data_IF_682660873272
#
_entry.id   IF_682660873272
#
_cell.length_a   1.000
_cell.length_b   1.000
_cell.length_c   1.000
_cell.angle_alpha   90.00
_cell.angle_beta   90.00
_cell.angle_gamma   90.00
#
_symmetry.space_group_name_H-M   'P 1'
#
loop_
_entity.id
_entity.type
_entity.pdbx_description
1 polymer ?
#
# COMPACT_ATOMS: atom_id res chain seq x y z
N UNK A 1 -10.98 16.46 -40.53
CA UNK A 1 -9.42 15.59 -39.71
C UNK A 1 -8.39 15.37 -39.86
N UNK A 2 -7.22 15.03 -39.36
CA UNK A 2 -5.42 14.79 -39.12
C UNK A 2 -5.57 14.04 -38.78
N UNK A 3 -4.12 12.99 -39.09
CA UNK A 3 -3.80 12.30 -38.24
C UNK A 3 -2.94 13.73 -37.14
N UNK A 4 -2.64 12.61 -36.37
CA UNK A 4 -2.17 13.53 -34.40
C UNK A 4 -0.78 13.71 -35.18
N UNK A 5 -0.13 15.18 -35.04
CA UNK A 5 1.15 15.50 -35.17
C UNK A 5 1.53 15.55 -33.71
N UNK A 6 1.16 15.49 -32.57
CA UNK A 6 1.68 15.26 -31.23
C UNK A 6 2.01 13.83 -31.28
N UNK A 7 3.21 13.65 -30.20
CA UNK A 7 3.57 12.33 -29.69
C UNK A 7 2.53 11.60 -29.14
N UNK A 8 2.21 10.82 -29.80
CA UNK A 8 1.58 9.46 -28.85
C UNK A 8 1.89 8.37 -28.35
N UNK A 9 1.60 7.92 -26.96
CA UNK A 9 2.45 6.74 -26.51
C UNK A 9 1.08 5.86 -25.95
N UNK A 10 1.23 4.37 -25.89
CA UNK A 10 0.28 3.67 -25.21
C UNK A 10 1.35 3.04 -23.81
N UNK A 11 1.04 3.42 -22.85
CA UNK A 11 1.92 2.70 -21.82
C UNK A 11 3.17 2.99 -21.67
N UNK A 12 3.59 4.26 -22.34
CA UNK A 12 4.94 4.17 -22.66
C UNK A 12 5.67 4.38 -23.75
N UNK A 13 5.11 3.13 -24.84
CA UNK A 13 5.42 2.88 -25.74
C UNK A 13 4.94 4.04 -27.09
N UNK A 14 6.22 4.98 -27.53
CA UNK A 14 5.72 5.40 -29.20
C UNK A 14 5.11 4.98 -29.55
N UNK A 15 4.26 5.21 -30.35
CA UNK A 15 3.31 5.04 -31.44
C UNK A 15 3.93 5.60 -32.90
N UNK A 16 4.19 5.03 -33.25
CA UNK A 16 4.77 5.19 -34.91
C UNK A 16 3.12 5.27 -35.84
N UNK A 17 2.97 6.32 -35.22
CA UNK A 17 1.44 6.98 -36.08
C UNK A 17 1.70 7.03 -37.91
N UNK A 18 2.90 7.25 -38.24
CA UNK A 18 3.09 7.96 -39.91
C UNK A 18 2.78 6.24 -40.58
N UNK A 19 3.83 4.95 -39.77
CA UNK A 19 3.43 3.67 -40.54
C UNK A 19 2.87 2.66 -40.15
N UNK A 20 1.71 3.32 -39.22
CA UNK A 20 0.42 2.28 -38.48
C UNK A 20 -0.68 2.49 -39.21
N UNK A 21 -1.11 0.93 -39.36
CA UNK A 21 -2.40 0.90 -40.36
C UNK A 21 -3.41 1.40 -39.97
N UNK A 22 -3.89 1.81 -38.99
CA UNK A 22 -4.87 2.84 -37.99
C UNK A 22 -4.23 3.56 -37.20
N UNK A 23 -3.69 4.48 -37.65
CA UNK A 23 -3.15 5.93 -36.95
C UNK A 23 -3.84 6.71 -36.07
N UNK A 24 -3.79 7.24 -34.86
CA UNK A 24 -4.26 8.00 -33.84
C UNK A 24 -4.65 9.57 -34.87
N UNK A 25 -5.52 10.20 -34.59
CA UNK A 25 -6.44 10.95 -35.09
C UNK A 25 -6.59 11.86 -34.33
N UNK A 26 -6.92 13.33 -35.19
CA UNK A 26 -7.41 14.14 -34.25
C UNK A 26 -8.63 15.36 -35.20
N UNK A 27 -9.59 15.49 -34.28
CA UNK A 27 -10.73 15.92 -34.56
C UNK A 27 -11.44 17.00 -33.34
N UNK A 28 -11.47 18.48 -33.84
CA UNK A 28 -11.81 19.41 -33.17
C UNK A 28 -10.97 19.59 -31.84
N UNK A 29 -9.52 19.40 -32.10
CA UNK A 29 -8.24 19.09 -31.01
C UNK A 29 -8.32 18.41 -30.22
N UNK A 30 -9.49 16.89 -30.05
CA UNK A 30 -9.12 16.02 -29.13
C UNK A 30 -8.68 14.61 -30.21
N UNK A 31 -7.61 14.19 -29.17
CA UNK A 31 -7.17 12.89 -30.16
C UNK A 31 -7.98 11.57 -29.76
N UNK A 32 -8.30 10.82 -31.12
CA UNK A 32 -8.83 9.57 -30.85
C UNK A 32 -8.03 8.24 -31.33
N UNK A 33 -8.39 7.39 -30.37
CA UNK A 33 -8.06 5.69 -30.14
C UNK A 33 -8.53 4.84 -31.21
N UNK A 34 -7.97 4.77 -32.05
CA UNK A 34 -8.56 3.46 -33.12
C UNK A 34 -8.85 1.93 -31.73
N UNK A 35 -9.89 1.49 -31.54
CA UNK A 35 -10.28 0.27 -31.08
C UNK A 35 -9.82 -0.89 -31.81
N UNK A 36 -8.35 -1.14 -32.00
CA UNK A 36 -8.36 -2.24 -32.38
C UNK A 36 -8.01 -3.49 -31.27
N UNK A 37 -8.09 -4.70 -31.59
CA UNK A 37 -7.67 -5.17 -30.78
C UNK A 37 -6.57 -5.36 -29.98
N UNK A 38 -5.51 -5.40 -30.46
CA UNK A 38 -4.44 -4.74 -29.82
C UNK A 38 -4.12 -3.51 -29.08
N UNK A 39 -4.67 -2.27 -29.03
CA UNK A 39 -4.74 -0.72 -28.45
C UNK A 39 -5.71 -1.39 -26.88
N UNK A 40 -6.87 -2.32 -27.77
CA UNK A 40 -7.67 -2.89 -26.56
C UNK A 40 -7.03 -3.47 -25.66
N UNK A 41 -6.53 -4.66 -25.90
CA UNK A 41 -5.50 -5.25 -25.03
C UNK A 41 -4.50 -4.95 -24.35
N UNK A 42 -4.01 -3.60 -24.77
CA UNK A 42 -3.21 -2.83 -24.18
C UNK A 42 -3.44 -1.72 -22.95
N UNK A 43 -4.51 -1.61 -23.46
CA UNK A 43 -5.01 -0.71 -22.14
C UNK A 43 -6.04 -1.82 -21.45
N UNK A 44 -6.16 -2.63 -21.46
CA UNK A 44 -7.46 -3.89 -20.62
C UNK A 44 -8.63 -2.95 -21.12
N UNK A 45 -9.05 -3.02 -22.25
CA UNK A 45 -10.24 -2.91 -22.44
C UNK A 45 -10.84 -4.14 -23.10
N UNK A 46 -12.00 -4.39 -22.42
CA UNK A 46 -13.10 -5.47 -23.39
C UNK A 46 -13.70 -4.86 -24.48
N UNK A 47 -13.49 -5.41 -25.46
CA UNK A 47 -13.81 -5.24 -26.95
C UNK A 47 -15.29 -6.22 -26.40
N UNK A 48 -16.61 -5.79 -26.77
CA UNK A 48 -17.50 -6.57 -27.21
C UNK A 48 -18.26 -6.22 -28.32
N UNK A 49 -19.11 -7.12 -28.97
CA UNK A 49 -19.45 -6.98 -30.21
C UNK A 49 -20.89 -7.85 -30.37
N UNK A 50 -22.29 -6.94 -30.24
CA UNK A 50 -23.42 -7.75 -31.03
C UNK A 50 -24.67 -7.37 -31.84
N UNK A 51 -25.09 -7.75 -32.70
CA UNK A 51 -25.79 -7.29 -33.70
C UNK A 51 -27.02 -6.52 -33.39
N UNK A 52 -27.69 -6.93 -32.00
CA UNK A 52 -28.51 -5.95 -31.26
C UNK A 52 -28.10 -5.14 -30.39
N UNK A 53 -27.29 -5.06 -29.80
CA UNK A 53 -26.55 -3.95 -28.72
C UNK A 53 -25.63 -3.33 -29.37
N UNK A 54 -24.84 -3.55 -29.99
CA UNK A 54 -24.03 -2.83 -30.83
C UNK A 54 -22.54 -2.84 -30.42
N UNK A 55 -21.63 -2.64 -30.71
CA UNK A 55 -20.23 -1.84 -29.65
C UNK A 55 -20.25 -2.09 -28.32
N UNK A 56 -19.60 -2.73 -27.42
CA UNK A 56 -19.58 -2.39 -26.29
C UNK A 56 -17.79 -2.72 -25.75
N UNK A 57 -18.18 -1.67 -24.79
CA UNK A 57 -16.15 -1.35 -24.36
C UNK A 57 -16.28 -1.01 -22.81
N UNK A 58 -15.89 -2.29 -22.19
CA UNK A 58 -15.78 -2.23 -20.45
C UNK A 58 -14.29 -2.01 -20.43
N UNK A 59 -14.02 -1.69 -18.72
CA UNK A 59 -12.56 -1.95 -18.54
C UNK A 59 -12.78 -3.03 -18.13
N UNK A 60 -11.75 -3.89 -18.77
CA UNK A 60 -11.22 -5.29 -18.23
C UNK A 60 -10.26 -5.69 -16.97
N UNK A 61 -11.21 -5.70 -15.85
CA UNK A 61 -10.33 -5.76 -14.86
C UNK A 61 -9.35 -6.37 -15.42
N UNK A 62 -7.74 -6.21 -14.82
CA UNK A 62 -6.66 -7.34 -14.82
C UNK A 62 -7.20 -8.04 -14.06
N UNK A 63 -7.07 -9.18 -14.33
CA UNK A 63 -7.54 -10.75 -13.96
C UNK A 63 -7.28 -10.56 -12.28
N UNK A 64 -8.58 -10.62 -11.43
CA UNK A 64 -8.27 -9.96 -9.94
C UNK A 64 -7.43 -11.05 -10.08
N UNK A 65 -6.76 -10.12 -8.59
CA UNK A 65 -5.78 -10.41 -7.39
C UNK A 65 -5.56 -12.04 -7.45
N UNK A 66 -4.44 -12.48 -7.36
CA UNK A 66 -3.94 -13.78 -7.07
C UNK A 66 -2.67 -13.89 -7.60
N UNK A 67 -1.54 -13.98 -6.73
CA UNK A 67 -0.28 -14.40 -7.37
C UNK A 67 -0.30 -15.42 -8.09
N UNK A 68 -0.35 -15.36 -9.23
CA UNK A 68 0.03 -16.12 -10.60
C UNK A 68 1.23 -16.02 -10.88
N UNK A 69 2.02 -17.24 -10.17
CA UNK A 69 3.27 -17.90 -10.98
C UNK A 69 3.47 -17.73 -12.09
N UNK A 70 4.22 -17.08 -13.06
CA UNK A 70 4.28 -17.12 -14.32
C UNK A 70 3.69 -16.37 -15.11
N UNK A 71 2.87 -15.41 -14.60
CA UNK A 71 2.39 -14.27 -15.95
C UNK A 71 3.08 -13.33 -16.64
N UNK A 72 2.71 -13.52 -17.81
CA UNK A 72 3.60 -12.70 -18.75
C UNK A 72 2.66 -11.34 -19.20
N UNK A 73 2.99 -10.48 -19.51
CA UNK A 73 2.01 -9.58 -20.52
C UNK A 73 2.12 -9.54 -21.92
N UNK A 74 1.34 -9.57 -22.68
CA UNK A 74 1.63 -9.83 -24.26
C UNK A 74 2.19 -8.33 -24.55
N UNK A 75 3.23 -8.20 -25.01
CA UNK A 75 4.20 -7.29 -25.57
C UNK A 75 3.20 -6.28 -26.55
N UNK A 76 2.48 -4.72 -26.21
CA UNK A 76 2.05 -4.40 -27.64
C UNK A 76 2.65 -3.96 -28.68
N UNK A 77 1.77 -4.87 -29.93
CA UNK A 77 1.94 -4.76 -31.07
C UNK A 77 1.35 -4.06 -32.45
N UNK A 78 2.32 -2.55 -32.51
CA UNK A 78 1.61 -2.25 -33.60
C UNK A 78 1.67 -2.61 -34.93
N UNK A 79 0.69 -2.58 -35.91
CA UNK A 79 0.43 -2.84 -36.79
C UNK A 79 0.94 -1.55 -37.96
N UNK A 80 2.19 -2.04 -38.18
CA UNK A 80 2.49 -1.38 -38.86
C UNK A 80 3.10 -1.50 -40.61
N UNK A 81 2.19 -1.80 -40.94
CA UNK A 81 1.66 -2.80 -42.25
C UNK A 81 0.62 -1.86 -43.38
N UNK A 82 0.95 -0.14 -42.87
CA UNK A 82 0.10 0.77 -43.40
C UNK A 82 0.99 0.74 -45.21
N UNK A 83 0.12 0.54 -46.48
CA UNK A 83 -0.14 0.26 -47.57
C UNK A 83 -0.17 1.66 -48.30
N UNK A 84 -1.04 2.80 -47.75
CA UNK A 84 -1.22 3.95 -47.72
C UNK A 84 -0.66 5.14 -46.84
N UNK A 85 -0.48 6.11 -47.03
CA UNK A 85 -0.07 6.99 -46.00
C UNK A 85 -1.75 7.93 -45.81
N UNK A 86 -2.48 8.14 -45.21
CA UNK A 86 -3.55 8.66 -44.82
C UNK A 86 -3.28 10.31 -45.22
N UNK A 87 -4.07 10.94 -46.53
CA UNK A 87 -3.51 11.91 -46.93
C UNK A 87 -3.98 12.64 -45.36
N UNK A 88 -3.02 14.06 -45.92
CA UNK A 88 -3.32 14.96 -44.51
C UNK A 88 -4.59 15.74 -44.28
N UNK A 89 -5.81 15.50 -44.63
CA UNK A 89 -7.04 15.49 -44.49
C UNK A 89 -8.26 14.25 -45.18
N UNK A 90 -8.39 13.66 -44.16
CA UNK A 90 -9.78 13.05 -44.59
C UNK A 90 -10.75 12.55 -43.94
N UNK A 91 -11.80 12.12 -44.52
CA UNK A 91 -13.13 12.21 -43.40
C UNK A 91 -13.57 10.88 -43.33
N UNK A 92 -14.03 11.00 -41.86
CA UNK A 92 -14.26 9.58 -41.43
C UNK A 92 -16.09 10.53 -40.86
N UNK A 93 -17.05 9.26 -41.01
CA UNK A 93 -18.50 9.32 -40.40
C UNK A 93 -18.52 8.74 -38.87
N UNK A 94 -19.56 9.26 -38.26
CA UNK A 94 -20.51 9.21 -37.01
C UNK A 94 -19.90 7.25 -37.14
N UNK A 95 -20.44 6.66 -36.02
CA UNK A 95 -20.65 5.46 -36.07
C UNK A 95 -22.11 5.32 -35.87
N UNK A 96 -22.69 4.32 -36.58
CA UNK A 96 -24.08 4.91 -36.66
C UNK A 96 -25.27 3.40 -35.61
N UNK A 97 -24.13 2.56 -35.29
CA UNK A 97 -24.71 1.95 -34.26
C UNK A 97 -24.34 2.00 -32.58
N UNK A 98 -25.37 1.01 -31.98
CA UNK A 98 -25.51 1.64 -30.94
C UNK A 98 -23.96 1.10 -29.85
N UNK A 99 -23.66 1.90 -29.16
CA UNK A 99 -22.58 2.15 -27.99
C UNK A 99 -22.90 1.97 -26.98
N UNK A 100 -21.85 1.19 -26.07
CA UNK A 100 -22.22 1.34 -24.39
C UNK A 100 -20.54 0.90 -23.89
N UNK A 101 -20.43 2.30 -23.10
CA UNK A 101 -19.63 2.26 -21.53
C UNK A 101 -19.52 1.84 -20.79
N UNK A 102 -18.85 0.79 -20.28
CA UNK A 102 -19.10 0.16 -18.84
C UNK A 102 -20.33 0.34 -18.24
N UNK A 103 -21.39 -0.51 -19.56
CA UNK A 103 -22.49 -0.98 -19.43
C UNK A 103 -23.43 0.33 -19.53
N UNK A 104 -23.16 1.83 -19.93
CA UNK A 104 -23.90 2.39 -20.00
C UNK A 104 -24.06 3.19 -21.86
N UNK A 105 -25.30 2.97 -22.03
CA UNK A 105 -25.52 3.26 -23.65
C UNK A 105 -25.08 4.93 -23.87
N UNK A 106 -24.54 5.35 -24.89
CA UNK A 106 -24.01 6.50 -25.47
C UNK A 106 -25.09 6.94 -26.85
N UNK A 107 -25.61 8.20 -26.63
CA UNK A 107 -26.22 8.88 -27.54
C UNK A 107 -25.22 9.46 -28.23
N UNK A 108 -24.08 8.89 -29.29
CA UNK A 108 -23.27 9.12 -30.34
C UNK A 108 -23.70 10.28 -31.30
N UNK A 109 -25.47 10.47 -31.41
CA UNK A 109 -25.77 11.74 -32.02
C UNK A 109 -25.42 12.75 -31.67
N UNK A 110 -25.37 12.96 -30.55
CA UNK A 110 -25.45 14.25 -29.54
C UNK A 110 -24.42 15.02 -28.96
N UNK A 111 -22.71 13.63 -28.82
CA UNK A 111 -21.60 13.79 -28.13
C UNK A 111 -20.90 15.07 -29.39
N UNK A 112 -20.57 16.05 -28.27
CA UNK A 112 -19.07 16.83 -29.09
C UNK A 112 -18.17 16.32 -29.70
N UNK A 113 -17.67 14.96 -29.34
CA UNK A 113 -16.79 14.68 -29.49
C UNK A 113 -17.49 12.99 -29.91
N UNK A 114 -18.14 12.97 -31.16
CA UNK A 114 -18.56 11.48 -31.35
C UNK A 114 -17.51 10.39 -32.21
N UNK A 115 -17.69 9.05 -31.27
CA UNK A 115 -17.43 8.10 -31.27
C UNK A 115 -17.68 8.12 -33.38
N UNK A 116 -16.19 7.37 -34.33
CA UNK A 116 -16.17 8.02 -35.38
C UNK A 116 -15.35 6.57 -35.98
N UNK A 117 -16.31 6.37 -37.33
CA UNK A 117 -15.77 5.06 -37.83
C UNK A 117 -14.67 5.48 -39.25
N UNK A 118 -13.58 5.03 -39.47
CA UNK A 118 -12.45 5.35 -40.39
C UNK A 118 -11.71 3.91 -40.97
N UNK A 119 -11.76 3.56 -42.20
CA UNK A 119 -11.31 2.43 -42.70
C UNK A 119 -11.71 1.01 -42.25
N UNK A 120 -12.83 0.84 -41.60
CA UNK A 120 -13.54 -0.19 -41.06
C UNK A 120 -13.25 -0.56 -39.77
N UNK A 121 -12.95 0.32 -38.86
CA UNK A 121 -12.49 0.76 -37.13
C UNK A 121 -12.97 1.58 -36.46
N UNK A 122 -13.46 2.00 -35.51
CA UNK A 122 -14.28 2.71 -34.77
C UNK A 122 -13.29 3.17 -33.75
N UNK A 123 -13.25 4.65 -34.11
CA UNK A 123 -12.31 5.38 -33.42
C UNK A 123 -12.80 6.00 -32.28
N UNK A 124 -12.27 5.89 -31.06
CA UNK A 124 -13.14 6.30 -29.94
C UNK A 124 -12.19 7.36 -29.85
N UNK A 125 -13.06 8.85 -28.93
CA UNK A 125 -12.27 10.07 -28.21
C UNK A 125 -11.75 9.84 -27.15
N UNK A 126 -11.01 10.63 -27.18
CA UNK A 126 -9.93 10.40 -25.54
C UNK A 126 -10.50 11.39 -25.18
N UNK A 127 -11.08 11.70 -24.53
CA UNK A 127 -12.05 12.74 -23.53
C UNK A 127 -11.76 12.45 -22.02
N UNK A 128 -11.80 13.18 -20.85
CA UNK A 128 -11.79 12.37 -19.59
C UNK A 128 -12.97 11.62 -19.03
N UNK A 129 -14.13 11.94 -19.30
CA UNK A 129 -15.40 11.48 -19.29
C UNK A 129 -15.20 10.15 -20.02
N UNK A 130 -14.57 10.00 -21.06
CA UNK A 130 -14.33 8.82 -21.32
C UNK A 130 -13.98 7.85 -20.69
N UNK A 131 -12.39 7.94 -20.96
CA UNK A 131 -11.14 7.67 -20.31
C UNK A 131 -10.82 7.36 -18.96
N UNK A 132 -11.31 8.56 -18.00
CA UNK A 132 -10.84 8.47 -17.15
C UNK A 132 -12.51 8.05 -15.90
N UNK A 133 -13.41 8.86 -16.26
CA UNK A 133 -14.63 8.57 -15.54
C UNK A 133 -15.98 7.19 -15.79
N UNK A 134 -15.48 6.57 -16.97
CA UNK A 134 -15.83 5.12 -17.76
C UNK A 134 -15.02 4.51 -17.31
N UNK A 135 -13.93 4.80 -18.23
CA UNK A 135 -12.81 3.03 -18.78
C UNK A 135 -12.08 3.77 -17.51
N UNK A 136 -11.60 4.05 -16.25
CA UNK A 136 -10.54 3.79 -15.50
C UNK A 136 -8.87 4.07 -15.97
N UNK A 137 -9.13 3.93 -17.33
CA UNK A 137 -7.73 4.77 -17.81
C UNK A 137 -7.07 6.09 -17.44
N UNK A 138 -5.93 6.41 -17.63
CA UNK A 138 -5.36 7.86 -17.15
C UNK A 138 -4.51 7.99 -18.64
N UNK A 139 -5.03 9.29 -18.54
CA UNK A 139 -3.99 10.41 -19.78
C UNK A 139 -3.52 11.71 -18.99
N UNK A 140 -2.58 11.69 -19.65
CA UNK A 140 -1.62 12.58 -19.63
C UNK A 140 -0.81 12.73 -20.56
N UNK A 141 -0.86 15.00 -21.05
CA UNK A 141 -0.14 15.27 -21.80
C UNK A 141 1.11 15.93 -20.88
N UNK A 142 2.29 15.71 -21.70
CA UNK A 142 3.60 16.41 -21.31
C UNK A 142 4.48 17.62 -22.76
N UNK A 143 4.60 18.80 -22.69
CA UNK A 143 4.92 19.09 -23.85
C UNK A 143 6.27 18.98 -24.17
N UNK A 144 7.02 17.58 -23.70
CA UNK A 144 8.27 17.22 -24.86
C UNK A 144 8.08 16.12 -24.87
N UNK A 145 7.17 15.19 -24.73
CA UNK A 145 6.69 13.89 -24.71
C UNK A 145 5.71 13.51 -25.45
N UNK A 146 4.88 13.84 -25.79
CA UNK A 146 3.40 14.39 -25.94
C UNK A 146 2.07 13.48 -25.12
N UNK A 147 1.48 12.94 -26.01
CA UNK A 147 -0.20 12.55 -25.05
C UNK A 147 0.48 10.77 -24.96
N UNK A 148 0.29 10.73 -23.55
CA UNK A 148 0.55 8.76 -23.40
C UNK A 148 -0.78 8.74 -22.52
N UNK A 149 -1.43 7.49 -23.19
CA UNK A 149 -2.34 6.65 -22.66
C UNK A 149 -2.33 5.49 -21.87
N UNK A 150 -2.79 5.41 -20.72
CA UNK A 150 -2.27 4.15 -19.53
C UNK A 150 -3.40 3.59 -19.50
N UNK A 151 -3.25 1.96 -19.09
CA UNK A 151 -4.55 1.04 -18.76
C UNK A 151 -3.98 -0.60 -18.98
N UNK A 152 -3.98 -0.87 -18.46
CA UNK A 152 -4.40 -2.89 -18.56
C UNK A 152 -2.82 -3.01 -17.54
N UNK A 153 -2.37 -1.85 -16.57
CA UNK A 153 -1.41 -1.90 -15.76
C UNK A 153 -1.29 -3.31 -14.89
N UNK A 154 -0.73 -4.13 -14.56
CA UNK A 154 -0.37 -5.17 -13.19
C UNK A 154 0.15 -4.59 -12.26
N UNK A 155 0.31 -4.12 -10.76
CA UNK A 155 1.00 -4.41 -10.12
C UNK A 155 2.08 -5.53 -10.17
N UNK A 156 3.53 -5.19 -10.01
CA UNK A 156 4.45 -6.04 -9.80
C UNK A 156 5.11 -5.78 -8.82
N UNK A 157 5.26 -4.46 -8.09
CA UNK A 157 6.11 -4.46 -7.24
C UNK A 157 5.21 -4.32 -5.64
N UNK A 158 5.19 -5.19 -4.82
CA UNK A 158 4.54 -5.54 -4.00
C UNK A 158 4.82 -5.24 -2.82
N UNK A 159 5.83 -4.87 -1.85
CA UNK A 159 5.79 -4.53 -0.80
C UNK A 159 7.27 -4.68 -0.16
N UNK A 160 7.81 -2.75 -0.14
CA UNK A 160 8.87 -3.03 0.55
C UNK A 160 9.12 -3.42 1.76
N UNK A 161 10.07 -4.73 1.59
CA UNK A 161 10.51 -5.39 2.44
C UNK A 161 11.57 -4.82 3.36
N UNK A 162 12.57 -4.46 2.77
CA UNK A 162 13.79 -3.85 3.70
C UNK A 162 14.50 -2.54 2.73
N UNK A 163 15.54 -2.10 3.66
CA UNK A 163 16.14 -0.87 2.57
C UNK A 163 17.99 -0.99 3.18
N UNK A 164 18.91 -0.69 2.08
CA UNK A 164 20.04 -0.38 2.79
C UNK A 164 20.45 1.83 2.36
N UNK A 165 21.64 1.80 2.80
CA UNK A 165 21.88 3.34 2.22
C UNK A 165 21.09 3.82 0.45
N UNK A 166 21.42 2.84 -0.75
CA UNK A 166 21.20 3.27 -1.87
C UNK A 166 19.56 2.77 -2.51
N UNK A 167 19.27 1.86 -1.61
CA UNK A 167 18.40 0.97 -2.39
C UNK A 167 17.44 0.63 -1.28
N UNK A 168 15.87 0.76 -1.94
CA UNK A 168 14.59 -0.45 -1.69
C UNK A 168 14.82 -2.17 -2.23
N UNK A 169 14.04 -3.01 -1.43
CA UNK A 169 14.12 -3.83 -1.67
C UNK A 169 12.90 -4.38 -1.56
N UNK A 170 11.95 -4.91 -2.87
CA UNK A 170 10.68 -4.68 -2.61
C UNK A 170 10.09 -6.48 -2.84
N UNK A 171 9.50 -6.84 -2.46
CA UNK A 171 9.03 -7.86 -2.53
C UNK A 171 7.75 -8.03 -3.64
N UNK A 172 8.23 -8.71 -4.92
CA UNK A 172 7.03 -8.93 -5.73
C UNK A 172 5.65 -9.05 -5.57
N UNK A 173 4.45 -8.85 -6.32
CA UNK A 173 3.34 -9.32 -6.25
C UNK A 173 2.96 -10.64 -7.10
N UNK A 174 3.98 -10.08 -8.57
CA UNK A 174 3.48 -11.19 -9.44
C UNK A 174 5.46 -11.94 -9.40
N UNK A 175 5.05 -13.36 -10.01
CA UNK A 175 6.11 -13.68 -10.28
C UNK A 175 6.65 -13.97 -11.68
N UNK A 176 7.83 -13.79 -11.74
CA UNK A 176 8.06 -14.02 -13.04
C UNK A 176 8.36 -15.77 -13.39
N UNK A 177 8.13 -16.46 -14.57
CA UNK A 177 8.64 -17.66 -14.67
C UNK A 177 10.04 -18.02 -14.79
N UNK A 178 10.19 -18.95 -13.78
CA UNK A 178 11.62 -19.46 -13.16
C UNK A 178 13.42 -18.46 -13.57
N UNK A 179 13.26 -17.94 -12.65
CA UNK A 179 14.58 -17.36 -12.66
C UNK A 179 14.07 -15.75 -12.63
N UNK A 180 14.06 -14.88 -11.09
CA UNK A 180 15.06 -14.51 -10.54
C UNK A 180 14.70 -14.87 -9.36
N UNK A 181 15.68 -14.59 -8.31
CA UNK A 181 15.25 -14.03 -6.68
C UNK A 181 14.08 -13.78 -6.54
N UNK A 182 13.30 -13.62 -5.22
CA UNK A 182 12.36 -13.23 -4.96
C UNK A 182 12.16 -11.89 -4.32
N UNK A 183 12.93 -10.89 -4.89
CA UNK A 183 12.96 -9.56 -4.46
C UNK A 183 13.32 -8.42 -5.74
N UNK A 184 12.73 -7.22 -6.23
CA UNK A 184 13.19 -6.23 -7.19
C UNK A 184 13.94 -5.30 -6.22
N UNK A 185 15.04 -4.67 -6.67
CA UNK A 185 15.68 -3.59 -5.91
C UNK A 185 15.50 -2.11 -6.61
N UNK A 186 15.36 -1.15 -6.35
CA UNK A 186 14.73 -0.43 -6.56
C UNK A 186 15.75 1.28 -5.92
N UNK A 187 16.49 1.90 -7.06
CA UNK A 187 17.17 3.01 -6.25
C UNK A 187 16.36 3.98 -5.53
N UNK A 188 16.52 4.58 -3.98
CA UNK A 188 16.04 5.72 -3.44
C UNK A 188 16.30 6.96 -4.02
N UNK A 189 17.09 7.10 -4.97
CA UNK A 189 16.81 8.44 -6.32
C UNK A 189 15.96 8.19 -6.85
N UNK A 190 15.09 7.04 -7.01
CA UNK A 190 14.30 6.78 -8.23
C UNK A 190 14.20 6.78 -9.25
N UNK A 191 15.51 7.15 -9.44
CA UNK A 191 16.36 7.12 -11.01
C UNK A 191 16.73 5.69 -11.66
N UNK A 192 16.52 5.54 -12.79
CA UNK A 192 16.69 4.30 -13.32
C UNK A 192 16.04 3.42 -13.17
N UNK A 193 15.85 2.08 -14.02
CA UNK A 193 15.16 0.70 -13.74
C UNK A 193 15.65 -0.16 -12.66
N UNK A 194 13.79 -0.46 -11.88
CA UNK A 194 14.12 -1.45 -10.88
C UNK A 194 14.84 -3.00 -11.44
N UNK A 195 15.44 -3.21 -10.67
CA UNK A 195 16.39 -4.84 -11.10
C UNK A 195 16.20 -5.88 -10.46
N UNK A 196 15.83 -7.02 -11.13
CA UNK A 196 15.48 -8.31 -10.47
C UNK A 196 16.78 -8.53 -9.99
N UNK A 197 16.54 -9.26 -8.99
CA UNK A 197 17.73 -9.99 -8.15
C UNK A 197 17.71 -11.24 -8.14
N UNK A 198 19.11 -11.77 -8.37
CA UNK A 198 18.60 -13.39 -8.18
C UNK A 198 18.38 -13.79 -7.17
N UNK A 199 18.75 -15.41 -7.27
CA UNK A 199 18.76 -16.20 -5.60
C UNK A 199 19.49 -16.34 -4.49
N UNK A 200 20.62 -15.99 -5.08
CA UNK A 200 21.54 -15.65 -3.94
C UNK A 200 21.34 -14.24 -3.28
N UNK A 201 21.35 -13.15 -4.31
CA UNK A 201 21.53 -11.86 -3.75
C UNK A 201 20.26 -11.81 -2.79
N UNK A 202 19.02 -12.31 -3.19
CA UNK A 202 17.73 -12.19 -2.38
C UNK A 202 18.00 -13.22 -1.07
N UNK A 203 18.48 -14.54 -1.01
CA UNK A 203 18.59 -14.31 0.27
C UNK A 203 19.51 -14.41 1.20
N UNK A 204 20.62 -13.32 0.69
CA UNK A 204 21.58 -12.22 1.59
C UNK A 204 21.07 -11.14 2.27
N UNK A 205 19.39 -10.98 1.18
CA UNK A 205 18.94 -9.61 1.64
C UNK A 205 17.72 -10.56 2.67
N UNK A 206 17.39 -11.22 2.69
CA UNK A 206 16.07 -12.41 3.94
C UNK A 206 16.95 -12.76 5.28
N UNK A 207 18.64 -12.56 4.86
CA UNK A 207 19.29 -13.21 6.46
C UNK A 207 19.33 -12.02 7.37
N UNK A 208 19.55 -11.03 5.84
CA UNK A 208 20.14 -9.19 6.92
C UNK A 208 18.89 -9.24 7.43
N UNK A 209 17.06 -9.15 7.03
CA UNK A 209 16.00 -9.04 7.41
C UNK A 209 16.32 -9.57 8.77
N UNK A 210 16.10 -10.67 9.11
CA UNK A 210 15.89 -11.26 10.06
C UNK A 210 17.19 -11.33 11.08
N UNK A 211 18.06 -10.72 10.92
CA UNK A 211 19.26 -10.60 11.85
C UNK A 211 18.84 -9.12 12.38
N UNK A 212 18.35 -8.12 11.71
CA UNK A 212 18.18 -6.55 12.14
C UNK A 212 17.05 -7.08 12.83
N UNK A 213 15.94 -7.45 12.60
CA UNK A 213 14.82 -7.77 13.47
C UNK A 213 14.87 -8.36 14.61
N UNK A 214 15.74 -9.35 15.07
CA UNK A 214 15.85 -10.15 16.18
C UNK A 214 17.00 -9.15 16.89
N UNK A 215 17.68 -8.09 16.38
CA UNK A 215 18.76 -7.38 17.00
C UNK A 215 18.07 -5.86 17.28
N UNK A 216 16.67 -5.84 17.57
CA UNK A 216 15.89 -4.64 17.57
C UNK A 216 15.65 -4.31 19.19
N UNK A 217 16.47 -3.15 19.72
CA UNK A 217 16.37 -3.33 21.00
C UNK A 217 15.34 -3.18 21.93
N UNK A 218 13.68 -2.61 21.02
CA UNK A 218 12.83 -1.75 21.47
C UNK A 218 11.20 -3.05 21.50
N UNK A 219 11.78 -3.81 21.13
CA UNK A 219 10.66 -5.37 20.86
C UNK A 219 10.30 -6.00 22.49
N UNK A 220 11.02 -5.52 23.26
CA UNK A 220 11.45 -6.46 24.34
C UNK A 220 11.68 -7.32 24.14
N UNK A 221 12.22 -7.96 25.49
CA UNK A 221 12.67 -9.67 25.70
C UNK A 221 11.67 -10.51 26.56
N UNK A 222 11.35 -11.81 26.18
CA UNK A 222 10.47 -12.14 27.27
C UNK A 222 10.48 -12.28 28.31
N UNK A 223 9.72 -12.52 29.13
CA UNK A 223 9.45 -12.04 30.79
C UNK A 223 8.91 -13.70 31.24
N UNK A 224 9.30 -13.98 32.26
CA UNK A 224 8.38 -15.15 32.61
C UNK A 224 7.81 -15.02 33.75
N UNK A 225 6.38 -15.13 33.86
CA UNK A 225 5.42 -15.05 34.08
C UNK A 225 4.96 -16.37 35.30
N UNK A 226 4.21 -16.58 36.57
CA UNK A 226 4.05 -18.01 37.26
C UNK A 226 2.63 -18.19 37.49
N UNK A 227 2.27 -18.87 36.97
CA UNK A 227 0.85 -19.06 37.05
C UNK A 227 0.51 -19.93 38.54
N UNK A 228 -0.42 -19.29 39.38
CA UNK A 228 -0.40 -20.18 40.86
C UNK A 228 -1.69 -20.21 40.89
N UNK A 229 -2.24 -20.62 41.69
CA UNK A 229 -3.78 -21.01 42.61
C UNK A 229 -4.73 -19.99 42.26
N UNK A 230 -3.82 -18.82 42.92
CA UNK A 230 -4.40 -17.93 43.33
C UNK A 230 -4.26 -16.41 42.66
N UNK A 231 -3.56 -16.73 41.35
CA UNK A 231 -3.34 -15.37 40.63
C UNK A 231 -1.76 -15.65 39.04
N UNK A 232 -2.11 -14.98 38.81
CA UNK A 232 -0.58 -14.69 37.97
C UNK A 232 0.57 -14.07 38.85
N UNK A 233 1.51 -14.18 38.38
CA UNK A 233 2.93 -13.57 39.31
C UNK A 233 3.58 -12.92 38.28
N UNK A 234 4.78 -12.17 38.74
CA UNK A 234 5.99 -11.77 37.87
C UNK A 234 7.28 -11.73 39.35
N UNK A 235 8.19 -12.53 39.28
CA UNK A 235 9.40 -12.17 40.22
C UNK A 235 8.58 -11.96 41.81
N UNK A 236 7.11 -13.09 41.97
CA UNK A 236 6.76 -13.17 43.50
C UNK A 236 5.67 -12.01 43.64
N UNK A 237 5.90 -10.84 42.47
CA UNK A 237 4.52 -10.13 42.73
C UNK A 237 2.66 -10.56 41.63
N UNK A 238 2.15 -10.39 42.76
CA UNK A 238 0.98 -11.03 42.40
C UNK A 238 0.42 -9.33 41.12
N UNK A 239 0.21 -9.91 39.74
CA UNK A 239 -0.21 -9.16 38.81
C UNK A 239 -1.85 -8.93 38.66
N UNK A 240 -2.12 -10.37 38.11
CA UNK A 240 -3.59 -10.91 37.81
C UNK A 240 -3.88 -11.02 39.16
N UNK A 241 -5.28 -11.56 39.32
CA UNK A 241 -6.01 -12.13 40.03
C UNK A 241 -6.67 -13.66 39.58
N UNK A 242 -6.98 -14.34 39.88
CA UNK A 242 -7.89 -15.47 39.40
C UNK A 242 -9.20 -15.32 38.89
N UNK A 243 -9.82 -14.38 39.45
CA UNK A 243 -11.26 -14.05 38.34
C UNK A 243 -10.27 -13.28 37.03
N UNK A 244 -9.19 -12.49 37.11
CA UNK A 244 -8.86 -12.05 35.44
C UNK A 244 -8.42 -13.44 34.83
N UNK A 245 -8.21 -14.60 35.40
CA UNK A 245 -7.77 -15.70 34.20
C UNK A 245 -8.33 -16.59 33.81
N UNK A 246 -9.67 -16.33 34.24
CA UNK A 246 -10.74 -17.66 33.41
C UNK A 246 -11.09 -17.68 32.57
N UNK A 247 -11.36 -18.70 32.08
CA UNK A 247 -11.39 -19.16 30.48
C UNK A 247 -13.13 -18.39 30.33
N UNK A 248 -13.45 -17.87 28.88
CA UNK A 248 -14.62 -17.78 28.77
C UNK A 248 -15.99 -18.81 29.16
N UNK A 249 -17.03 -18.55 29.86
CA UNK A 249 -18.12 -19.31 30.30
C UNK A 249 -18.67 -20.23 28.90
N UNK A 250 -18.96 -21.43 28.88
CA UNK A 250 -19.87 -21.77 27.47
C UNK A 250 -19.40 -22.16 26.63
N UNK A 251 -18.06 -21.96 26.37
CA UNK A 251 -17.29 -22.53 24.97
C UNK A 251 -16.08 -23.39 25.24
N UNK A 252 -15.26 -24.47 24.58
CA UNK A 252 -14.51 -24.75 24.92
C UNK A 252 -13.29 -23.56 24.27
N UNK A 253 -12.40 -23.80 25.29
CA UNK A 253 -11.25 -22.88 24.95
C UNK A 253 -10.15 -22.84 26.41
N UNK A 254 -8.50 -22.65 25.40
CA UNK A 254 -7.69 -22.46 26.50
C UNK A 254 -6.81 -21.46 26.48
N UNK A 255 -6.68 -20.89 27.88
CA UNK A 255 -6.51 -19.84 28.38
C UNK A 255 -4.29 -20.28 28.47
N UNK A 256 -3.56 -18.79 28.01
CA UNK A 256 -2.25 -19.22 27.99
C UNK A 256 -1.78 -17.76 28.48
N UNK A 257 -0.71 -17.55 29.56
CA UNK A 257 -0.09 -16.33 29.39
C UNK A 257 1.47 -16.30 28.83
N UNK A 258 1.95 -15.23 28.59
CA UNK A 258 3.20 -15.02 28.28
C UNK A 258 3.51 -13.60 28.75
N UNK A 259 4.71 -13.01 29.24
CA UNK A 259 5.39 -11.68 29.43
C UNK A 259 6.14 -11.35 28.71
N UNK A 260 5.98 -10.44 28.65
CA UNK A 260 7.67 -9.27 27.68
C UNK A 260 7.66 -8.72 28.86
N UNK A 261 9.14 -8.05 28.49
CA UNK A 261 9.91 -6.51 29.13
C UNK A 261 10.08 -5.65 28.29
N UNK A 262 9.90 -4.48 28.22
CA UNK A 262 10.11 -3.52 27.45
C UNK A 262 11.41 -2.59 28.43
N UNK A 263 12.84 -2.14 28.18
CA UNK A 263 13.42 -1.92 29.07
C UNK A 263 13.36 -0.24 29.16
N UNK A 264 13.36 1.04 29.89
CA UNK A 264 13.05 2.33 29.90
C UNK A 264 14.19 2.87 30.48
N UNK A 265 14.51 2.58 31.78
CA UNK A 265 16.27 3.26 31.97
C UNK A 265 16.23 2.26 32.74
N UNK A 266 17.75 2.56 33.36
CA UNK A 266 18.27 1.55 34.47
C UNK A 266 17.44 0.92 35.65
N UNK A 267 16.20 1.21 36.19
CA UNK A 267 15.64 1.13 37.31
C UNK A 267 14.24 0.85 36.80
N UNK A 268 13.40 1.10 35.62
CA UNK A 268 12.24 1.48 35.29
C UNK A 268 12.37 0.43 34.03
N UNK A 269 10.74 -0.81 33.67
CA UNK A 269 11.01 -1.53 32.50
C UNK A 269 9.10 -1.28 32.50
N UNK A 270 9.20 -1.42 31.39
CA UNK A 270 7.30 -1.61 31.01
C UNK A 270 7.29 -3.12 31.00
N UNK A 271 6.28 -3.74 32.21
CA UNK A 271 6.02 -5.11 31.88
C UNK A 271 4.69 -5.25 31.69
N UNK A 272 4.71 -6.07 30.11
CA UNK A 272 3.25 -6.45 29.61
C UNK A 272 3.25 -8.25 29.68
N UNK A 273 1.63 -8.23 30.14
CA UNK A 273 1.28 -9.54 30.45
C UNK A 273 0.30 -9.85 29.14
N UNK A 274 0.89 -10.97 28.34
CA UNK A 274 -0.72 -11.38 27.39
C UNK A 274 -1.38 -12.21 28.05
N UNK A 275 -2.90 -12.14 28.24
CA UNK A 275 -3.98 -13.53 28.06
C UNK A 275 -4.09 -13.57 26.32
N UNK A 276 -3.68 -15.32 26.23
CA UNK A 276 -4.18 -15.24 24.75
C UNK A 276 -5.51 -16.39 25.01
N UNK A 277 -6.31 -16.19 24.67
CA UNK A 277 -7.67 -17.23 24.75
C UNK A 277 -8.12 -17.71 23.11
N UNK A 278 -7.18 -19.06 23.40
CA UNK A 278 -7.27 -20.01 22.13
C UNK A 278 -8.81 -20.90 22.25
N UNK A 279 -9.51 -20.45 20.84
CA UNK A 279 -10.73 -21.46 20.62
C UNK A 279 -10.15 -22.50 19.48
N UNK A 280 -10.80 -23.47 18.73
CA UNK A 280 -10.48 -23.85 17.85
C UNK A 280 -10.46 -23.29 16.56
N UNK A 281 -10.95 -22.45 15.85
CA UNK A 281 -10.44 -21.37 14.66
C UNK A 281 -10.11 -20.09 14.73
N UNK A 282 -9.61 -19.44 16.22
CA UNK A 282 -8.93 -18.46 16.22
C UNK A 282 -8.51 -18.00 17.65
N UNK A 283 -7.89 -17.32 18.01
CA UNK A 283 -7.21 -16.54 19.18
C UNK A 283 -7.39 -15.07 19.62
N UNK A 284 -8.17 -14.80 20.37
CA UNK A 284 -8.12 -13.33 21.33
C UNK A 284 -7.15 -13.01 22.35
N UNK A 285 -6.25 -11.80 21.85
CA UNK A 285 -5.43 -11.15 22.95
C UNK A 285 -5.45 -9.95 23.76
N UNK A 286 -5.44 -10.06 24.94
CA UNK A 286 -5.40 -8.84 25.88
C UNK A 286 -4.15 -8.55 26.40
N UNK A 287 -3.63 -7.82 26.58
CA UNK A 287 -3.05 -7.13 26.96
C UNK A 287 -2.87 -6.17 28.70
N UNK A 288 -2.14 -6.36 29.52
CA UNK A 288 -1.75 -6.48 30.83
C UNK A 288 -1.04 -5.31 30.81
N UNK A 289 -0.76 -3.79 30.85
CA UNK A 289 0.83 -3.30 30.70
C UNK A 289 0.86 -2.94 32.64
N UNK A 290 2.20 -2.59 32.99
CA UNK A 290 2.86 -2.27 34.23
C UNK A 290 3.69 -1.24 34.21
N UNK A 291 3.98 -0.71 34.44
CA UNK A 291 5.30 -0.02 35.11
C UNK A 291 5.76 -0.61 36.23
N UNK A 292 7.28 -1.20 36.14
CA UNK A 292 7.74 -2.53 36.85
C UNK A 292 9.17 -1.61 37.62
N UNK A 293 9.29 -1.24 38.53
CA UNK A 293 10.58 -0.81 39.12
C UNK A 293 10.10 -0.91 40.82
N UNK A 294 11.49 -1.21 41.06
CA UNK A 294 12.30 -1.61 42.60
C UNK A 294 11.15 -2.75 43.22
N UNK A 295 10.65 -3.85 42.59
CA UNK A 295 9.69 -4.80 43.18
C UNK A 295 8.15 -4.18 43.33
N UNK A 296 7.90 -3.29 42.39
CA UNK A 296 6.45 -2.77 42.32
C UNK A 296 5.96 -2.76 40.97
N UNK A 297 5.03 -3.20 40.64
CA UNK A 297 4.28 -2.84 39.28
C UNK A 297 3.03 -2.41 39.43
N UNK A 298 2.82 -1.08 38.60
CA UNK A 298 1.78 -0.25 38.81
C UNK A 298 1.06 -0.20 37.39
N UNK A 299 -0.33 -0.68 37.55
CA UNK A 299 -0.84 -0.96 36.09
C UNK A 299 -1.49 0.01 35.16
N UNK A 300 -1.32 0.32 33.82
CA UNK A 300 -1.29 0.81 33.31
C UNK A 300 -2.49 0.65 32.34
N UNK A 301 -4.00 1.32 32.63
CA UNK A 301 -5.27 0.34 32.21
C UNK A 301 -5.65 1.37 30.85
N UNK A 302 -4.69 1.99 30.30
CA UNK A 302 -5.33 3.13 29.32
C UNK A 302 -4.87 2.34 28.26
N UNK A 303 -3.89 1.17 28.19
CA UNK A 303 -3.86 0.47 26.64
C UNK A 303 -3.42 -0.61 27.21
N UNK A 304 -4.45 -1.67 26.69
CA UNK A 304 -5.03 -2.93 27.12
C UNK A 304 -4.39 -3.49 26.01
N UNK A 305 -3.16 -3.56 25.65
CA UNK A 305 -2.64 -4.15 24.54
C UNK A 305 -1.30 -4.93 24.65
N UNK A 306 -0.57 -5.57 24.52
CA UNK A 306 1.19 -5.70 24.56
C UNK A 306 1.79 -4.91 23.19
N UNK A 307 2.53 -4.08 23.84
CA UNK A 307 3.27 -2.99 22.96
C UNK A 307 4.27 -3.83 21.55
N UNK A 308 3.89 -3.88 20.22
CA UNK A 308 5.01 -4.29 19.51
C UNK A 308 6.31 -3.71 19.87
N UNK A 309 6.54 -2.37 20.07
CA UNK A 309 7.48 -1.52 20.37
C UNK A 309 7.32 -0.16 21.39
N UNK A 310 8.31 -0.19 22.16
CA UNK A 310 8.84 1.17 23.11
C UNK A 310 9.62 1.70 22.88
N UNK A 311 9.30 3.20 22.14
CA UNK A 311 11.06 3.74 21.56
C UNK A 311 11.26 5.04 22.41
N UNK A 312 12.23 5.71 23.19
CA UNK A 312 12.78 6.37 24.04
C UNK A 312 12.76 7.78 22.82
N UNK A 313 12.51 8.85 23.50
CA UNK A 313 12.79 10.47 23.60
C UNK A 313 13.97 10.96 23.91
N UNK A 314 14.34 12.04 22.91
CA UNK A 314 15.08 12.46 24.07
C UNK A 314 15.04 13.34 25.15
N UNK A 315 14.00 13.89 25.64
CA UNK A 315 13.48 14.26 26.47
C UNK A 315 13.17 13.44 27.75
N UNK A 316 13.43 12.14 27.56
CA UNK A 316 13.13 10.86 28.69
C UNK A 316 11.69 10.03 28.71
N UNK A 317 11.05 10.98 27.72
CA UNK A 317 9.56 10.15 27.62
C UNK A 317 9.84 8.83 26.44
N UNK A 318 8.41 8.36 26.31
CA UNK A 318 8.51 7.07 25.23
C UNK A 318 7.69 7.07 24.61
N UNK A 319 7.80 6.34 23.82
CA UNK A 319 6.55 6.30 22.76
C UNK A 319 6.22 4.55 22.62
N UNK A 320 4.69 4.38 23.30
CA UNK A 320 4.37 2.65 23.19
C UNK A 320 3.32 2.78 22.08
N UNK A 321 3.61 1.79 21.26
CA UNK A 321 3.22 1.42 20.11
C UNK A 321 2.30 0.19 19.88
N UNK A 322 1.19 -0.45 19.18
CA UNK A 322 0.98 -1.51 18.87
C UNK A 322 0.57 -1.33 18.00
N UNK A 323 0.52 -2.44 16.79
CA UNK A 323 -0.16 -2.78 15.20
C UNK A 323 -1.36 -3.77 15.34
N UNK A 324 -1.64 -3.45 14.24
CA UNK A 324 -3.38 -4.47 14.43
C UNK A 324 -2.95 -6.01 14.63
N UNK A 325 -3.58 -6.41 15.48
CA UNK A 325 -4.34 -7.23 15.50
C UNK A 325 -5.35 -8.20 14.77
N UNK A 326 -5.03 -9.46 14.23
CA UNK A 326 -5.93 -10.41 13.48
C UNK A 326 -6.86 -11.27 14.09
N UNK A 327 -7.85 -11.45 13.61
CA UNK A 327 -8.82 -12.98 14.12
C UNK A 327 -9.35 -13.23 12.94
N UNK A 328 -9.39 -14.63 12.59
CA UNK A 328 -10.06 -14.83 11.26
C UNK A 328 -9.45 -14.14 9.98
N UNK A 329 -8.27 -14.06 10.40
CA UNK A 329 -7.86 -13.30 8.73
C UNK A 329 -7.99 -11.94 8.81
N UNK A 330 -9.13 -10.82 9.73
CA UNK A 330 -9.23 -9.87 9.60
C UNK A 330 -8.93 -8.81 10.51
N UNK A 331 -8.25 -7.73 10.06
CA UNK A 331 -7.13 -6.84 11.42
C UNK A 331 -8.68 -5.80 12.28
N UNK A 332 -8.61 -6.01 13.62
CA UNK A 332 -9.50 -5.11 14.34
C UNK A 332 -9.07 -4.02 14.45
N UNK A 333 -9.42 -2.81 13.82
CA UNK A 333 -9.02 -1.70 13.15
C UNK A 333 -8.83 -0.78 14.88
N UNK A 334 -9.44 -0.76 16.35
CA UNK A 334 -9.14 -0.85 17.36
C UNK A 334 -8.18 -1.37 17.91
N UNK A 335 -7.45 -1.83 17.51
CA UNK A 335 -6.02 -1.95 18.26
C UNK A 335 -5.00 -1.86 17.47
N UNK A 336 -4.90 -1.16 16.80
CA UNK A 336 -3.74 0.59 15.97
C UNK A 336 -3.73 1.42 17.40
N UNK A 337 -2.56 1.00 18.16
CA UNK A 337 -2.95 2.28 19.56
C UNK A 337 -1.52 2.64 19.73
N UNK A 338 -1.38 4.03 19.85
CA UNK A 338 -0.68 4.77 20.06
C UNK A 338 -0.55 5.17 21.84
N UNK A 339 0.20 5.30 22.16
CA UNK A 339 0.52 5.99 23.96
C UNK A 339 1.91 6.79 23.82
N UNK A 340 1.90 7.67 24.49
CA UNK A 340 2.89 8.81 25.19
C UNK A 340 3.23 8.28 26.76
N UNK A 341 4.38 7.60 26.73
CA UNK A 341 4.91 7.86 28.99
C UNK A 341 5.46 9.03 28.44
N UNK A 342 5.39 9.98 29.88
CA UNK A 342 6.01 11.09 30.07
C UNK A 342 7.18 10.25 31.16
N UNK A 343 8.23 10.83 31.31
CA UNK A 343 9.32 10.70 32.34
C UNK A 343 9.06 10.50 33.85
N UNK A 344 7.99 11.30 34.14
CA UNK A 344 7.61 10.67 35.98
C UNK A 344 6.32 9.23 35.52
N UNK A 345 6.14 8.65 33.79
CA UNK A 345 5.50 7.67 34.14
C UNK A 345 4.19 7.53 34.24
N UNK A 346 3.54 8.97 33.72
CA UNK A 346 2.19 8.59 33.10
C UNK A 346 1.74 8.40 31.88
N UNK A 347 0.80 7.63 31.83
CA UNK A 347 1.07 7.08 30.14
C UNK A 347 -0.36 8.23 29.95
N UNK A 348 -0.31 8.35 28.76
CA UNK A 348 -1.31 9.00 27.47
C UNK A 348 -1.72 8.53 26.34
N UNK A 349 -2.68 7.84 25.96
CA UNK A 349 -3.31 7.40 24.90
C UNK A 349 -3.55 8.24 23.84
N UNK A 350 -2.83 8.51 22.61
CA UNK A 350 -3.03 9.21 21.55
C UNK A 350 -4.09 8.87 20.36
N UNK A 351 -5.03 7.82 21.30
CA UNK A 351 -6.33 7.09 19.87
C UNK A 351 -6.95 8.49 21.21
N UNK A 352 -6.96 8.45 22.42
CA UNK A 352 -8.36 9.17 23.11
C UNK A 352 -8.06 10.83 23.03
N UNK A 353 -6.74 11.37 23.04
CA UNK A 353 -6.42 12.94 22.92
C UNK A 353 -7.06 13.33 21.51
N UNK A 354 -6.59 12.66 20.47
CA UNK A 354 -6.46 13.23 19.17
C UNK A 354 -8.21 12.40 18.44
N UNK A 355 -8.83 11.82 19.41
CA UNK A 355 -10.12 11.60 19.01
C UNK A 355 -10.11 10.13 17.82
N UNK A 356 -9.29 9.33 17.92
CA UNK A 356 -9.36 8.42 16.75
C UNK A 356 -9.60 7.15 16.95
N UNK A 357 -9.90 6.25 16.27
CA UNK A 357 -10.09 5.00 16.85
C UNK A 357 -9.24 4.16 16.38
N UNK A 358 -8.10 4.63 15.13
CA UNK A 358 -7.01 3.77 15.01
C UNK A 358 -5.83 4.99 14.76
N UNK A 359 -4.45 5.00 15.43
CA UNK A 359 -3.55 5.64 15.50
C UNK A 359 -2.12 4.70 14.82
N UNK A 360 -2.18 4.18 13.70
CA UNK A 360 -0.59 3.24 13.29
C UNK A 360 0.15 3.94 13.13
N UNK A 361 1.05 3.48 14.15
CA UNK A 361 2.50 4.68 14.18
C UNK A 361 3.17 3.94 12.84
N UNK A 362 3.92 4.18 12.28
CA UNK A 362 4.75 3.65 11.21
C UNK A 362 6.21 3.22 11.22
N UNK A 363 6.62 2.51 10.62
CA UNK A 363 8.13 2.04 10.70
C UNK A 363 8.55 0.97 12.06
N UNK A 364 7.26 0.60 12.69
CA UNK A 364 7.45 0.00 14.04
C UNK A 364 7.46 -1.87 13.54
N UNK A 365 6.90 -2.15 12.36
CA UNK A 365 7.28 -3.33 12.05
C UNK A 365 6.20 -4.28 12.63
N UNK A 366 6.09 -5.15 12.34
CA UNK A 366 4.70 -6.84 12.42
C UNK A 366 5.61 -7.61 12.95
N UNK A 367 4.73 -7.98 13.97
CA UNK A 367 5.49 -9.50 14.66
C UNK A 367 5.05 -10.53 14.07
N UNK A 368 4.38 -10.64 13.59
CA UNK A 368 4.39 -11.89 12.37
C UNK A 368 5.58 -11.77 11.45
N UNK A 369 6.12 -13.04 11.16
CA UNK A 369 7.12 -13.19 10.45
C UNK A 369 6.65 -13.35 8.58
N UNK A 370 4.92 -13.51 8.82
CA UNK A 370 4.63 -14.26 7.50
C UNK A 370 3.70 -12.89 6.90
N UNK A 371 3.37 -11.66 7.26
CA UNK A 371 2.80 -11.29 7.04
C UNK A 371 2.86 -9.31 7.12
N UNK A 372 4.25 -8.71 7.30
CA UNK A 372 4.49 -7.52 7.48
C UNK A 372 6.12 -6.91 7.55
N UNK A 373 6.12 -5.61 7.30
CA UNK A 373 7.34 -4.83 7.45
C UNK A 373 8.59 -5.10 8.33
N UNK A 374 9.55 -4.88 7.98
CA UNK A 374 10.45 -5.30 8.98
C UNK A 374 10.24 -4.46 10.30
N UNK A 375 9.76 -3.20 9.86
CA UNK A 375 10.40 -2.48 10.70
C UNK A 375 11.85 -1.80 11.49
N UNK A 376 12.41 -0.69 11.36
CA UNK A 376 13.57 -0.78 11.67
C UNK A 376 13.58 -0.41 13.69
N UNK A 377 14.77 -0.93 14.17
CA UNK A 377 14.96 -0.89 15.56
C UNK A 377 14.39 0.85 15.99
N UNK A 378 15.17 1.66 15.54
CA UNK A 378 14.18 3.48 15.58
C UNK A 378 13.85 3.85 14.32
N UNK A 379 12.42 3.94 14.16
CA UNK A 379 11.73 4.52 13.24
C UNK A 379 11.80 6.13 13.26
N UNK A 380 12.23 6.58 14.33
CA UNK A 380 11.93 8.34 14.41
C UNK A 380 13.01 8.92 13.25
N UNK A 381 12.53 10.20 12.83
CA UNK A 381 13.61 11.03 12.13
C UNK A 381 14.92 11.64 13.26
N UNK A 382 16.27 11.83 12.62
CA UNK A 382 17.12 12.51 13.28
C UNK A 382 16.67 13.68 14.45
N UNK A 383 15.47 14.12 14.69
CA UNK A 383 14.72 15.48 15.24
C UNK A 383 14.12 14.91 16.37
N UNK A 384 13.78 13.56 16.19
CA UNK A 384 13.00 12.66 17.38
C UNK A 384 11.48 12.63 16.95
N UNK A 385 11.27 12.81 15.85
CA UNK A 385 9.53 12.70 15.37
C UNK A 385 9.60 11.07 15.19
N UNK A 386 8.09 11.13 15.34
CA UNK A 386 7.91 9.41 14.83
C UNK A 386 6.43 9.91 13.60
N UNK A 387 6.33 9.05 13.02
CA UNK A 387 5.40 9.12 12.13
C UNK A 387 4.07 8.45 11.86
N UNK A 388 2.65 8.75 11.98
CA UNK A 388 1.67 8.27 12.37
C UNK A 388 0.42 8.24 10.92
N UNK A 389 0.06 7.76 10.74
CA UNK A 389 -1.15 7.58 10.25
C UNK A 389 -2.69 7.26 10.51
N UNK A 390 -3.36 8.88 10.43
CA UNK A 390 -4.83 8.69 11.16
C UNK A 390 -5.80 7.95 10.22
N UNK A 391 -6.77 7.22 10.67
CA UNK A 391 -8.02 6.96 10.00
C UNK A 391 -9.31 7.74 10.02
N UNK A 392 -10.06 7.87 9.30
CA UNK A 392 -11.32 9.05 9.01
C UNK A 392 -12.16 8.53 10.77
N UNK A 393 -12.22 7.63 10.87
CA UNK A 393 -12.77 6.97 12.11
C UNK A 393 -12.85 7.54 13.56
N UNK A 394 -13.73 8.49 14.44
CA UNK A 394 -13.44 8.96 15.09
C UNK A 394 -13.32 8.09 16.33
N UNK A 395 -12.96 7.86 17.59
CA UNK A 395 -13.33 7.34 18.82
C UNK A 395 -14.37 7.53 19.42
N UNK A 396 -15.12 8.32 19.20
CA UNK A 396 -15.98 9.27 20.03
C UNK A 396 -16.95 10.32 18.99
N UNK A 397 -18.04 9.94 18.54
CA UNK A 397 -18.52 10.53 17.61
C UNK A 397 -19.03 11.76 17.60
N UNK A 398 -19.16 11.96 19.42
CA UNK A 398 -19.66 13.84 19.60
C UNK A 398 -18.52 14.94 19.89
N UNK A 399 -17.08 14.28 19.83
CA UNK A 399 -16.39 15.12 19.63
C UNK A 399 -15.47 15.39 18.29
N UNK A 400 -14.72 16.33 18.29
CA UNK A 400 -14.40 16.83 17.28
C UNK A 400 -12.74 16.12 17.26
N UNK A 401 -12.59 15.84 15.96
CA UNK A 401 -11.51 14.89 15.46
C UNK A 401 -10.46 15.39 14.66
N UNK A 402 -8.94 15.07 14.82
CA UNK A 402 -8.54 15.29 13.96
C UNK A 402 -8.41 14.70 12.35
N UNK A 403 -7.87 15.72 11.75
CA UNK A 403 -8.18 15.38 10.32
C UNK A 403 -7.90 13.84 9.83
N UNK A 404 -7.86 12.78 9.16
CA UNK A 404 -7.53 11.61 8.41
C UNK A 404 -6.16 12.46 7.80
N UNK A 405 -4.88 11.25 7.88
CA UNK A 405 -3.84 11.80 7.21
C UNK A 405 -2.22 11.10 7.29
N UNK A 406 -1.37 11.70 6.99
CA UNK A 406 -0.45 11.24 7.51
C UNK A 406 0.39 11.97 8.32
N UNK A 407 0.70 12.06 9.40
CA UNK A 407 1.65 13.06 10.44
C UNK A 407 2.99 12.58 10.60
N UNK A 408 3.90 13.79 10.83
CA UNK A 408 4.90 13.99 11.70
C UNK A 408 4.72 14.04 13.46
N UNK A 409 4.82 13.53 14.52
CA UNK A 409 4.64 13.80 15.60
C UNK A 409 5.82 14.05 16.40
N UNK A 410 6.32 14.75 17.11
CA UNK A 410 7.32 15.30 18.28
C UNK A 410 6.72 15.00 19.45
N UNK A 411 7.46 14.74 20.12
CA UNK A 411 7.78 14.23 21.44
C UNK A 411 6.77 14.69 22.27
N UNK A 412 6.49 16.08 22.10
CA UNK A 412 5.26 17.09 22.70
C UNK A 412 3.97 16.42 22.29
N UNK A 413 4.03 15.97 21.33
CA UNK A 413 2.75 15.46 21.03
C UNK A 413 2.01 16.62 19.69
N UNK A 414 2.96 17.50 19.16
CA UNK A 414 1.99 18.43 18.36
C UNK A 414 2.27 17.64 16.79
N UNK A 415 1.09 17.51 16.08
CA UNK A 415 1.16 16.99 14.61
C UNK A 415 1.36 17.69 13.50
N UNK A 416 2.12 17.09 12.81
CA UNK A 416 2.46 17.95 11.33
C UNK A 416 2.47 17.64 10.16
N UNK A 417 0.83 18.40 9.58
CA UNK A 417 0.57 17.38 8.17
C UNK A 417 1.63 16.83 7.66
N UNK A 418 2.19 16.11 7.01
CA UNK A 418 2.52 15.91 5.24
C UNK A 418 1.76 15.10 4.30
N UNK A 419 0.66 14.38 4.58
CA UNK A 419 0.09 14.03 2.92
C UNK A 419 -1.73 14.12 3.51
N UNK A 420 -2.44 14.02 2.72
CA UNK A 420 -3.62 13.79 2.66
C UNK A 420 -3.94 11.80 2.92
N UNK A 421 -5.16 11.79 3.08
CA UNK A 421 -4.65 9.91 3.73
C UNK A 421 -4.08 9.59 2.09
N UNK A 422 -3.82 8.59 2.41
CA UNK A 422 -2.77 7.44 0.96
C UNK A 422 -4.41 6.07 1.16
N UNK A 423 -4.56 5.62 0.01
CA UNK A 423 -5.10 4.57 -0.14
C UNK A 423 -4.70 3.45 0.54
N UNK A 424 -5.46 2.78 1.00
CA UNK A 424 -5.77 1.44 2.14
C UNK A 424 -4.79 0.48 1.22
N UNK A 425 -4.99 0.45 0.01
CA UNK A 425 -3.94 -0.46 -0.76
C UNK A 425 -2.47 -0.32 -0.77
N UNK A 426 -2.07 0.92 -0.39
CA UNK A 426 -0.97 1.53 -0.24
C UNK A 426 -0.16 1.06 1.12
N UNK A 427 1.34 0.64 0.42
CA UNK A 427 1.92 0.51 1.55
C UNK A 427 2.80 1.66 1.93
N UNK A 428 2.47 1.58 3.44
CA UNK A 428 3.36 3.00 4.08
C UNK A 428 4.61 2.43 4.67
N UNK A 429 5.97 3.00 4.26
CA UNK A 429 7.39 2.63 4.71
C UNK A 429 8.50 3.64 5.23
N UNK A 430 8.79 3.32 6.30
CA UNK A 430 9.35 4.46 6.84
C UNK A 430 11.09 3.58 6.61
N UNK A 431 11.80 4.29 6.28
CA UNK A 431 13.05 4.14 5.68
C UNK A 431 14.13 3.77 6.77
N UNK A 432 15.65 3.23 6.45
CA UNK A 432 16.62 3.24 7.34
C UNK A 432 17.50 4.57 7.58
N UNK A 433 16.98 5.50 6.72
CA UNK A 433 17.52 6.74 6.55
C UNK A 433 16.08 7.65 6.92
N UNK A 434 14.91 7.02 7.49
CA UNK A 434 13.76 8.08 8.55
C UNK A 434 13.16 8.73 7.19
N UNK A 435 13.12 8.44 5.55
CA UNK A 435 11.96 9.30 5.14
C UNK A 435 10.88 7.86 5.07
N UNK A 436 9.44 8.84 4.62
CA UNK A 436 8.83 7.80 4.13
C UNK A 436 8.32 7.64 3.22
N UNK A 437 8.10 6.19 2.55
CA UNK A 437 7.57 6.13 1.63
C UNK A 437 6.20 5.41 1.14
N UNK A 438 5.96 5.52 -0.07
CA UNK A 438 4.34 5.11 -0.27
C UNK A 438 4.85 4.39 -1.74
N UNK A 439 4.13 3.33 -1.52
CA UNK A 439 4.19 2.17 -2.71
C UNK A 439 2.50 1.33 -3.05
N UNK A 440 2.22 1.31 -4.50
CA UNK A 440 1.13 1.55 -4.61
C UNK A 440 -0.16 2.32 -4.66
N UNK A 441 -0.12 3.53 -4.40
CA UNK A 441 -0.95 4.88 -4.52
C UNK A 441 -1.35 4.37 -5.92
N UNK A 442 -0.93 4.22 -6.81
CA UNK A 442 -1.33 3.94 -8.49
C UNK A 442 0.11 2.62 -8.68
N UNK A 443 -0.47 2.09 -9.90
CA UNK A 443 0.42 0.83 -10.48
C UNK A 443 1.67 1.08 -10.25
N UNK A 444 2.33 0.60 -9.89
CA UNK A 444 3.84 0.07 -9.71
C UNK A 444 4.80 1.77 -9.28
N UNK A 445 3.78 2.64 -8.62
CA UNK A 445 4.47 3.52 -8.45
C UNK A 445 4.88 3.72 -6.82
N UNK A 446 5.92 4.25 -6.82
CA UNK A 446 6.88 4.57 -5.63
C UNK A 446 7.45 6.38 -5.42
N UNK A 447 6.48 6.64 -4.23
CA UNK A 447 6.62 8.03 -3.72
C UNK A 447 7.18 8.26 -2.67
N UNK A 448 8.19 9.16 -2.68
CA UNK A 448 9.18 9.61 -1.34
C UNK A 448 7.81 10.65 -1.10
N UNK A 449 7.34 10.25 -0.15
CA UNK A 449 6.58 11.75 0.62
C UNK A 449 7.47 12.60 1.46
N UNK A 450 8.55 11.94 1.88
CA UNK A 450 9.46 12.85 2.52
C UNK A 450 10.26 14.24 1.74
N UNK A 451 10.51 13.72 0.15
CA UNK A 451 11.09 14.88 -0.79
C UNK A 451 10.15 15.06 -1.66
N UNK A 452 9.24 14.48 -1.53
CA UNK A 452 7.78 14.77 -2.56
C UNK A 452 8.17 13.95 -4.00
N UNK A 453 9.34 13.49 -4.77
CA UNK A 453 9.54 12.21 -5.65
C UNK A 453 9.04 11.08 -6.09
N UNK A 454 8.43 11.24 -6.97
CA UNK A 454 7.74 9.71 -7.42
C UNK A 454 8.12 9.49 -8.44
N UNK A 455 7.95 7.85 -8.70
CA UNK A 455 8.44 7.34 -10.12
C UNK A 455 7.17 6.29 -10.16
N UNK A 456 7.10 5.83 -11.58
CA UNK A 456 6.24 4.87 -12.27
C UNK A 456 6.88 4.27 -13.30
N UNK A 457 6.33 2.78 -12.98
CA UNK A 457 7.40 2.18 -13.51
C UNK A 457 6.21 1.01 -14.67
N UNK A 458 5.83 0.85 -15.81
CA UNK A 458 5.20 0.04 -16.52
C UNK A 458 5.24 -1.45 -16.21
N UNK A 459 4.42 -2.26 -16.40
CA UNK A 459 4.52 -3.55 -15.79
C UNK A 459 5.29 -4.13 -16.91
N UNK A 460 5.18 -4.37 -18.33
CA UNK A 460 6.37 -4.80 -19.14
C UNK A 460 7.77 -4.32 -18.94
N UNK A 461 8.09 -2.88 -18.60
CA UNK A 461 9.29 -3.29 -18.00
C UNK A 461 10.02 -3.70 -16.77
N UNK A 462 8.86 -4.13 -16.24
CA UNK A 462 9.39 -4.70 -14.45
C UNK A 462 8.96 -6.35 -15.10
N UNK A 463 8.74 -6.77 -16.17
CA UNK A 463 8.69 -8.53 -16.01
C UNK A 463 9.44 -8.83 -17.07
N UNK A 464 10.20 -8.10 -18.10
CA UNK A 464 11.01 -8.90 -19.14
C UNK A 464 10.61 -9.61 -19.99
N UNK A 465 9.87 -9.16 -20.91
CA UNK A 465 8.22 -9.77 -21.83
C UNK A 465 9.93 -9.92 -22.87
N UNK A 466 9.86 -11.42 -23.55
CA UNK A 466 10.50 -11.57 -24.09
C UNK A 466 9.84 -11.07 -25.92
#
# INVERSE_FOLDING_TARGET
MSVTDDPVRINGQLIDNVHSKYPFITYGGITYLPLTWDHAIALGLGLGWDADTGLQIDSASPPAYGTSAAWTKPAFKQDLSASRVLPASYTAVKSAYPISIAGTSIDNSREEYPFLELQGITYMPLTWSVVNDQLKLTIYWDPENGLNVIGGQRQVLGNIVFDDANDLYISPSVMPPAGPGNLVKVSKSLSGEPVWMNQEESQKIQEQIKRTRLADPYRGTAAEVEEREDGLYYKGLKLLEKTEMVEPSGVSSKVEFSGTLFQLNNNRSLLAVQKRTVFTSASLRTGYVYIYSDGNAIPLGEFPQVPDKVIPNKDGSFWIASDIQFVHGHGLLDTLRLAHLNADGELKSMNREWNKLSVKMLGIGSRSFDFGEIGYANPQTEEGRIFVQLTPYPLDGERPTIEAGLYAVDSAQNLTLLSEPVPESAQLYVSSDKQLYSLGERVNTLRNISTGEAAMWYDCELLETE
#
